data_IF_161081223758
#
_entry.id   IF_161081223758
#
_cell.length_a   1.000
_cell.length_b   1.000
_cell.length_c   1.000
_cell.angle_alpha   90.00
_cell.angle_beta   90.00
_cell.angle_gamma   90.00
#
_symmetry.space_group_name_H-M   'P 1'
#
loop_
_entity.id
_entity.type
_entity.pdbx_description
1 polymer ?
#
# COMPACT_ATOMS: atom_id res chain seq x y z
N UNK A 1 -8.66 13.82 -16.57
CA UNK A 1 -8.18 12.63 -15.92
C UNK A 1 -7.79 11.82 -16.74
N UNK A 2 -6.83 11.49 -16.86
CA UNK A 2 -5.87 10.45 -18.04
C UNK A 2 -6.52 9.14 -17.52
N UNK A 3 -6.05 8.31 -18.28
CA UNK A 3 -6.20 6.59 -18.33
C UNK A 3 -5.67 6.01 -16.90
N UNK A 4 -4.28 6.88 -16.87
CA UNK A 4 -3.48 6.54 -15.67
C UNK A 4 -4.02 7.12 -14.23
N UNK A 5 -4.48 7.90 -14.55
CA UNK A 5 -5.08 9.03 -13.26
C UNK A 5 -6.40 7.78 -12.94
N UNK A 6 -6.87 7.46 -13.88
CA UNK A 6 -8.18 6.99 -13.95
C UNK A 6 -7.91 5.53 -12.63
N UNK A 7 -7.07 4.74 -13.51
CA UNK A 7 -6.72 3.68 -12.90
C UNK A 7 -5.89 3.36 -11.43
N UNK A 8 -5.15 4.40 -12.10
CA UNK A 8 -4.68 4.78 -9.63
C UNK A 8 -5.70 5.11 -9.12
N UNK A 9 -6.40 5.86 -9.65
CA UNK A 9 -8.15 5.78 -8.62
C UNK A 9 -9.07 5.21 -8.59
N UNK A 10 -9.15 3.69 -9.54
CA UNK A 10 -9.91 2.63 -9.03
C UNK A 10 -9.05 2.08 -7.78
N UNK A 11 -7.79 1.50 -8.09
CA UNK A 11 -6.86 0.75 -7.36
C UNK A 11 -7.27 1.75 -6.02
N UNK A 12 -6.85 3.18 -5.70
CA UNK A 12 -7.22 4.03 -4.56
C UNK A 12 -8.83 3.31 -3.73
N UNK A 13 -9.38 3.62 -4.38
CA UNK A 13 -10.89 3.15 -4.08
C UNK A 13 -11.18 1.41 -4.05
N UNK A 14 -10.66 0.75 -4.42
CA UNK A 14 -10.53 -0.84 -4.38
C UNK A 14 -9.82 -1.05 -2.90
N UNK A 15 -8.60 -0.03 -2.69
CA UNK A 15 -7.59 -0.47 -1.26
C UNK A 15 -8.90 0.05 0.11
N UNK A 16 -9.23 1.37 -0.12
CA UNK A 16 -10.09 1.82 0.74
C UNK A 16 -11.22 1.36 0.86
N UNK A 17 -11.78 0.25 -0.41
CA UNK A 17 -12.63 -0.33 0.34
C UNK A 17 -12.80 -1.57 1.18
N UNK A 18 -11.10 -2.41 0.95
CA UNK A 18 -10.49 -2.93 1.40
C UNK A 18 -10.36 -2.89 2.84
N UNK A 19 -9.75 -1.70 2.85
CA UNK A 19 -9.39 -1.50 4.33
C UNK A 19 -10.82 -0.98 5.03
N UNK A 20 -11.87 -0.77 5.20
CA UNK A 20 -13.21 -0.33 5.21
C UNK A 20 -14.31 -2.00 5.43
N UNK A 21 -13.21 -2.99 4.79
CA UNK A 21 -14.14 -4.43 4.99
C UNK A 21 -13.76 -4.98 5.73
N UNK A 22 -12.38 -4.74 6.15
CA UNK A 22 -11.12 -5.41 7.12
C UNK A 22 -10.96 -4.03 7.86
N UNK A 23 -11.21 -3.76 8.66
CA UNK A 23 -11.20 -2.46 9.19
C UNK A 23 -9.94 -3.27 10.07
N UNK A 24 -8.78 -2.45 10.77
CA UNK A 24 -8.08 -2.44 12.03
C UNK A 24 -8.80 -2.35 13.48
N UNK A 25 -9.28 -3.97 13.93
CA UNK A 25 -9.51 -4.18 15.16
C UNK A 25 -8.91 -4.32 16.41
N UNK A 26 -9.18 -3.73 17.54
CA UNK A 26 -8.89 -4.18 18.94
C UNK A 26 -9.84 -4.61 19.89
N UNK A 27 -9.18 -5.81 20.77
CA UNK A 27 -9.88 -6.87 21.22
C UNK A 27 -9.20 -6.34 22.90
N UNK A 28 -10.77 -6.47 23.71
CA UNK A 28 -10.61 -6.37 25.07
C UNK A 28 -10.76 -7.82 26.06
N UNK A 29 -9.47 -7.92 26.59
CA UNK A 29 -9.49 -9.62 27.40
C UNK A 29 -10.32 -9.20 28.65
N UNK A 30 -11.19 -10.47 29.00
CA UNK A 30 -12.16 -10.51 29.83
C UNK A 30 -11.54 -10.40 31.06
N UNK A 31 -9.75 -10.90 31.13
CA UNK A 31 -9.68 -10.44 32.27
C UNK A 31 -8.71 -9.42 32.72
N UNK A 32 -8.59 -8.27 31.60
CA UNK A 32 -7.91 -7.36 31.90
C UNK A 32 -8.96 -6.05 31.26
N UNK A 33 -9.82 -5.60 31.70
CA UNK A 33 -11.16 -5.41 31.07
C UNK A 33 -11.07 -3.15 30.40
N UNK A 34 -9.93 -3.18 30.97
CA UNK A 34 -9.34 -2.04 30.95
C UNK A 34 -8.39 -1.23 29.68
N UNK A 35 -7.93 -2.07 29.19
CA UNK A 35 -7.03 -1.75 27.94
C UNK A 35 -7.19 -2.61 26.69
N UNK A 36 -7.18 -2.16 25.81
CA UNK A 36 -7.41 -2.62 24.47
C UNK A 36 -6.26 -3.46 23.85
N UNK A 37 -6.14 -4.51 23.10
CA UNK A 37 -5.29 -5.13 22.72
C UNK A 37 -5.79 -5.23 20.78
N UNK A 38 -4.33 -4.80 19.93
CA UNK A 38 -4.60 -4.75 18.46
C UNK A 38 -4.99 -6.67 17.96
N UNK A 39 -5.64 -6.90 17.68
CA UNK A 39 -6.45 -7.93 17.24
C UNK A 39 -6.01 -8.34 16.03
N UNK A 40 -5.66 -7.25 15.27
CA UNK A 40 -5.76 -7.62 13.53
C UNK A 40 -6.90 -7.31 12.68
N UNK A 41 -6.81 -7.88 11.34
CA UNK A 41 -8.02 -7.56 10.62
C UNK A 41 -8.89 -8.39 10.71
N UNK A 42 -10.35 -7.48 11.11
CA UNK A 42 -11.45 -8.38 10.78
C UNK A 42 -12.75 -7.98 9.95
N UNK A 43 -13.07 -9.02 9.01
CA UNK A 43 -14.11 -8.64 8.40
C UNK A 43 -15.07 -7.63 9.29
N UNK A 44 -15.97 -6.69 8.54
CA UNK A 44 -16.59 -5.70 9.16
C UNK A 44 -17.56 -5.97 9.59
N UNK A 45 -18.17 -7.26 9.13
CA UNK A 45 -19.71 -7.70 9.29
C UNK A 45 -19.65 -8.93 10.07
N UNK A 46 -18.59 -9.62 10.94
CA UNK A 46 -18.18 -10.69 11.37
C UNK A 46 -17.06 -10.28 12.56
N UNK A 47 -17.27 -8.64 13.22
CA UNK A 47 -16.90 -8.49 14.41
C UNK A 47 -16.78 -9.34 15.67
N UNK A 48 -15.37 -9.57 16.11
CA UNK A 48 -15.32 -10.46 17.37
C UNK A 48 -16.65 -9.57 18.47
N UNK A 49 -16.93 -10.35 19.52
CA UNK A 49 -17.53 -9.74 20.96
C UNK A 49 -16.42 -8.91 21.50
N UNK A 50 -16.61 -7.75 22.09
CA UNK A 50 -15.95 -7.20 23.07
C UNK A 50 -14.32 -6.72 21.99
N UNK A 51 -14.46 -6.11 21.04
CA UNK A 51 -13.92 -5.39 20.21
C UNK A 51 -14.45 -4.51 19.24
N UNK A 52 -13.46 -3.08 19.35
CA UNK A 52 -13.52 -2.16 18.88
C UNK A 52 -12.70 -1.96 17.72
N UNK A 53 -13.20 -1.00 16.62
CA UNK A 53 -12.35 -0.51 15.59
C UNK A 53 -11.01 0.55 16.14
N UNK A 54 -9.80 -0.01 16.21
CA UNK A 54 -8.69 0.72 15.84
C UNK A 54 -8.88 2.08 15.01
N UNK A 55 -9.65 3.50 15.60
CA UNK A 55 -9.28 4.45 14.64
C UNK A 55 -8.28 4.95 14.33
N UNK A 56 -7.07 5.06 14.75
CA UNK A 56 -5.91 5.34 14.72
C UNK A 56 -4.78 4.79 13.90
N UNK A 57 -5.24 3.11 14.01
CA UNK A 57 -4.69 2.23 12.74
C UNK A 57 -5.98 2.72 11.53
N UNK A 58 -6.93 2.93 11.29
CA UNK A 58 -7.73 2.83 10.03
C UNK A 58 -7.84 4.09 9.61
N UNK A 59 -7.19 4.98 9.93
CA UNK A 59 -6.77 6.64 9.77
C UNK A 59 -5.58 6.63 9.13
N UNK A 60 -4.62 6.03 9.84
CA UNK A 60 -2.92 5.96 8.72
C UNK A 60 -3.50 5.36 8.00
N UNK A 61 -3.81 3.99 7.40
CA UNK A 61 -3.90 3.20 6.69
C UNK A 61 -5.02 4.10 5.46
N UNK A 62 -5.86 4.51 5.82
CA UNK A 62 -5.99 5.30 4.34
C UNK A 62 -5.53 6.49 3.96
N UNK A 63 -4.82 7.53 5.26
CA UNK A 63 -3.81 8.41 4.54
C UNK A 63 -2.89 7.79 3.55
N UNK A 64 -2.34 6.75 3.92
CA UNK A 64 -1.53 5.90 3.30
C UNK A 64 -2.27 6.16 1.86
N UNK A 65 -3.27 5.34 1.63
CA UNK A 65 -3.53 4.93 0.60
C UNK A 65 -4.26 6.05 -0.35
N UNK A 66 -4.51 7.53 0.56
CA UNK A 66 -5.00 8.74 -0.19
C UNK A 66 -3.64 9.42 -0.73
N UNK A 67 -2.45 9.31 0.14
CA UNK A 67 -1.15 10.23 0.13
C UNK A 67 -0.78 9.62 -1.45
N UNK A 68 -0.59 8.07 -1.13
CA UNK A 68 -0.40 7.27 -2.51
C UNK A 68 -1.05 7.38 -3.61
N UNK A 69 -2.43 7.55 -3.74
CA UNK A 69 -3.19 8.64 -4.83
C UNK A 69 -2.44 9.69 -5.35
N UNK A 70 -2.18 10.18 -4.16
CA UNK A 70 -1.75 11.96 -4.59
C UNK A 70 -0.63 11.94 -5.34
N UNK A 71 0.70 11.26 -4.95
CA UNK A 71 1.71 10.97 -5.35
C UNK A 71 1.19 10.38 -7.21
N UNK A 72 0.97 9.34 -7.14
CA UNK A 72 0.32 8.84 -8.57
C UNK A 72 -0.17 9.84 -9.60
N UNK A 73 -1.53 10.62 -9.14
CA UNK A 73 -1.91 12.03 -9.43
C UNK A 73 -1.11 12.62 -10.33
N UNK A 74 -0.01 12.96 -9.29
CA UNK A 74 1.08 13.85 -9.85
C UNK A 74 1.75 13.36 -10.91
N UNK A 75 2.11 11.91 -10.50
CA UNK A 75 3.00 11.33 -11.34
C UNK A 75 2.37 10.94 -12.73
N UNK A 76 1.65 10.69 -12.80
CA UNK A 76 0.47 10.05 -13.92
C UNK A 76 0.30 11.22 -15.14
N UNK A 77 -0.21 12.81 -14.12
CA UNK A 77 -0.37 13.68 -14.91
C UNK A 77 0.25 13.76 -16.11
N UNK A 78 -0.30 14.11 -17.54
CA UNK A 78 -0.01 14.68 -18.77
C UNK A 78 0.47 15.34 -18.73
N UNK A 79 2.18 15.40 -19.06
CA UNK A 79 2.68 16.97 -19.64
C UNK A 79 2.34 16.93 -20.89
N UNK A 80 2.45 18.09 -21.29
CA UNK A 80 2.93 18.94 -22.80
C UNK A 80 4.25 17.92 -23.29
N UNK A 81 3.86 17.15 -24.64
CA UNK A 81 4.72 16.28 -25.36
C UNK A 81 5.93 16.94 -25.60
N UNK A 82 6.70 16.82 -24.17
CA UNK A 82 8.18 16.76 -24.41
C UNK A 82 9.34 16.15 -25.85
N UNK A 83 9.66 17.41 -26.22
CA UNK A 83 10.22 16.76 -27.83
C UNK A 83 11.69 15.57 -27.39
N UNK A 84 11.91 15.58 -25.90
CA UNK A 84 12.76 14.52 -25.34
C UNK A 84 12.36 14.01 -24.92
N UNK A 85 12.86 12.59 -25.61
CA UNK A 85 12.78 10.80 -25.23
C UNK A 85 12.29 10.88 -23.77
N UNK A 86 11.58 10.10 -23.02
CA UNK A 86 11.20 10.19 -21.93
C UNK A 86 11.97 9.25 -21.63
N UNK A 87 13.14 9.72 -20.66
CA UNK A 87 13.61 8.89 -19.76
C UNK A 87 13.73 8.43 -18.67
N UNK A 88 12.30 8.42 -18.21
CA UNK A 88 11.60 7.25 -17.00
C UNK A 88 10.20 7.16 -17.46
N UNK A 89 10.04 5.58 -17.64
CA UNK A 89 9.24 4.74 -18.34
C UNK A 89 7.81 4.86 -16.93
N UNK A 90 6.72 4.94 -17.42
CA UNK A 90 5.85 4.61 -16.59
C UNK A 90 6.13 3.39 -15.25
N UNK A 91 6.97 2.66 -15.67
CA UNK A 91 7.11 1.13 -15.12
C UNK A 91 8.24 1.27 -14.48
N UNK A 92 9.07 2.28 -14.44
CA UNK A 92 10.18 2.39 -13.94
C UNK A 92 9.86 3.21 -12.17
N UNK A 93 8.48 4.35 -12.95
CA UNK A 93 8.12 5.18 -11.80
C UNK A 93 7.40 3.61 -11.15
N UNK A 94 6.54 3.07 -11.47
CA UNK A 94 5.83 2.05 -10.25
C UNK A 94 6.86 1.18 -9.85
N UNK A 95 8.33 0.83 -10.22
CA UNK A 95 9.04 0.47 -9.29
C UNK A 95 9.72 1.26 -8.23
N UNK A 96 10.19 2.26 -8.59
CA UNK A 96 10.70 3.93 -7.97
C UNK A 96 9.61 4.19 -6.39
N UNK A 97 8.56 4.00 -7.16
CA UNK A 97 7.25 4.30 -6.18
C UNK A 97 6.97 2.96 -5.06
N UNK A 98 7.36 1.70 -5.54
CA UNK A 98 7.24 0.43 -4.33
C UNK A 98 7.99 0.60 -3.84
N UNK A 99 9.44 0.69 -4.21
CA UNK A 99 10.75 0.64 -3.53
C UNK A 99 10.65 1.63 -2.51
N UNK A 100 10.04 3.20 -2.51
CA UNK A 100 9.75 4.32 -1.98
C UNK A 100 9.21 3.65 -0.61
N UNK A 101 7.66 3.02 -1.13
CA UNK A 101 6.90 2.37 0.04
C UNK A 101 7.78 1.29 0.85
N UNK A 102 8.45 0.62 0.20
CA UNK A 102 8.64 -0.21 1.16
C UNK A 102 9.95 0.14 1.76
N UNK A 103 10.86 1.06 1.71
CA UNK A 103 11.66 1.81 2.31
C UNK A 103 10.52 2.34 3.75
N UNK A 104 10.20 3.16 2.99
CA UNK A 104 8.78 4.08 4.34
C UNK A 104 8.42 3.18 5.49
N UNK A 105 8.28 1.46 4.87
CA UNK A 105 7.35 0.28 5.59
C UNK A 105 8.72 -0.44 6.90
N UNK A 106 10.04 -0.40 6.44
CA UNK A 106 11.26 -0.55 6.87
C UNK A 106 11.43 0.42 7.72
N UNK A 107 11.41 2.00 7.69
CA UNK A 107 11.66 2.83 8.27
C UNK A 107 10.99 3.21 9.53
N UNK A 108 9.49 2.83 8.81
CA UNK A 108 8.77 3.16 10.00
C UNK A 108 8.05 1.61 10.29
N UNK A 109 8.17 0.43 10.72
CA UNK A 109 7.10 -0.55 11.12
C UNK A 109 6.52 -0.37 12.09
N UNK A 110 5.23 -1.31 12.23
CA UNK A 110 4.65 -1.20 13.34
C UNK A 110 5.32 -2.05 14.05
N UNK A 111 5.04 -1.46 15.51
CA UNK A 111 5.75 -1.76 17.04
C UNK A 111 4.15 -1.53 17.80
N UNK A 112 4.24 -2.80 18.57
CA UNK A 112 3.55 -2.93 19.94
C UNK A 112 4.86 -2.27 21.18
N UNK A 113 3.91 -2.26 21.96
CA UNK A 113 4.64 -2.10 23.38
C UNK A 113 4.58 -3.08 24.25
N UNK A 114 5.80 -3.44 25.28
CA UNK A 114 5.35 -4.55 25.72
C UNK A 114 5.60 -3.59 27.43
N UNK A 115 4.73 -3.54 28.19
CA UNK A 115 4.82 -2.91 29.72
C UNK A 115 4.57 -4.25 30.58
N UNK A 116 5.45 -4.47 31.50
CA UNK A 116 5.11 -4.78 33.03
C UNK A 116 4.30 -4.26 33.66
N UNK A 117 2.79 -3.99 33.38
CA UNK A 117 1.78 -3.22 34.50
C UNK A 117 1.70 -4.96 34.73
N UNK A 118 1.99 -5.32 35.88
CA UNK A 118 1.23 -6.26 36.85
C UNK A 118 1.65 -7.71 36.37
N UNK A 119 2.87 -8.71 36.14
CA UNK A 119 3.29 -9.97 36.02
C UNK A 119 2.60 -10.34 34.85
N UNK A 120 1.59 -9.74 34.21
CA UNK A 120 1.09 -10.00 32.34
C UNK A 120 1.68 -9.49 31.70
N UNK A 121 2.14 -9.70 30.51
CA UNK A 121 3.16 -9.11 29.88
C UNK A 121 1.78 -9.04 28.62
N UNK A 122 1.36 -7.91 28.53
CA UNK A 122 -0.23 -7.22 27.72
C UNK A 122 0.84 -6.68 26.03
N UNK A 123 1.07 -7.49 25.16
CA UNK A 123 1.21 -6.64 23.78
C UNK A 123 -0.30 -5.64 23.62
N UNK A 124 0.57 -4.44 23.31
CA UNK A 124 -0.49 -3.39 22.58
C UNK A 124 0.39 -2.40 21.55
N UNK A 125 -0.77 -2.61 20.14
CA UNK A 125 -0.15 -1.79 19.19
C UNK A 125 -0.56 -0.35 19.57
N UNK A 126 1.06 0.23 19.25
CA UNK A 126 1.22 1.43 19.14
C UNK A 126 1.02 2.54 18.29
N UNK A 127 1.57 1.95 17.26
CA UNK A 127 1.60 2.79 15.74
C UNK A 127 3.01 2.09 14.69
N UNK A 128 3.38 3.12 14.15
CA UNK A 128 4.38 3.19 13.32
C UNK A 128 5.31 3.70 13.74
N UNK A 129 6.90 3.46 14.41
CA UNK A 129 7.59 4.74 14.79
C UNK A 129 8.85 4.44 13.96
N UNK A 130 9.73 5.58 14.00
CA UNK A 130 11.09 5.44 13.72
C UNK A 130 11.87 4.46 13.76
N UNK A 131 12.46 3.61 13.28
CA UNK A 131 13.08 1.96 13.56
C UNK A 131 14.39 2.46 14.75
N UNK A 132 15.26 3.85 14.54
CA UNK A 132 15.97 4.13 14.91
C UNK A 132 15.98 5.03 15.94
N UNK A 133 14.48 5.78 16.59
CA UNK A 133 14.13 6.13 17.42
C UNK A 133 13.67 5.12 18.92
N UNK A 134 13.66 3.75 18.53
CA UNK A 134 13.05 2.52 19.09
C UNK A 134 12.93 3.03 20.83
N UNK A 135 11.61 3.15 21.23
CA UNK A 135 12.15 3.11 22.89
C UNK A 135 12.36 1.41 23.21
N UNK A 136 12.83 1.56 24.68
CA UNK A 136 13.25 0.06 25.32
C UNK A 136 11.63 -0.79 25.26
N UNK A 137 10.96 -0.67 25.26
CA UNK A 137 9.45 -1.59 25.47
C UNK A 137 8.79 -1.72 23.42
N UNK A 138 9.67 -1.12 22.96
CA UNK A 138 8.70 -1.45 21.60
C UNK A 138 9.19 -2.65 20.79
N UNK A 139 8.22 -3.50 20.49
CA UNK A 139 8.37 -4.64 19.10
C UNK A 139 8.16 -4.78 18.12
N UNK A 140 8.64 -4.90 17.14
CA UNK A 140 7.54 -5.02 15.74
C UNK A 140 6.68 -6.06 15.84
N UNK A 141 5.56 -5.86 15.63
CA UNK A 141 4.71 -6.87 14.96
C UNK A 141 4.80 -7.05 13.58
N UNK A 142 5.81 -8.57 14.01
CA UNK A 142 5.59 -8.83 12.25
C UNK A 142 5.02 -9.18 11.59
N UNK A 143 4.06 -9.50 11.95
CA UNK A 143 2.51 -10.26 11.21
C UNK A 143 1.86 -9.28 10.40
N UNK A 144 1.92 -7.78 11.18
CA UNK A 144 1.52 -6.82 10.34
C UNK A 144 2.56 -5.96 9.40
N UNK A 145 3.97 -6.23 9.70
CA UNK A 145 4.66 -6.15 9.13
C UNK A 145 4.67 -6.58 7.38
N UNK A 146 4.74 -8.17 8.13
CA UNK A 146 4.57 -9.14 6.53
C UNK A 146 3.15 -8.90 5.96
N UNK A 147 2.28 -8.19 6.32
CA UNK A 147 1.09 -8.52 5.36
C UNK A 147 1.14 -7.32 4.90
N UNK A 148 1.43 -5.89 4.91
CA UNK A 148 1.84 -4.75 4.34
C UNK A 148 3.10 -4.63 3.61
N UNK A 149 4.25 -5.21 3.58
CA UNK A 149 5.23 -5.93 2.93
C UNK A 149 4.47 -6.67 1.40
N UNK A 150 3.58 -7.50 2.35
CA UNK A 150 2.71 -8.39 0.97
C UNK A 150 2.25 -7.24 0.11
N UNK A 151 1.22 -6.69 0.75
CA UNK A 151 0.41 -5.49 -0.06
C UNK A 151 0.96 -4.41 -0.85
N UNK A 152 2.46 -4.03 -0.54
CA UNK A 152 2.89 -3.04 -1.08
C UNK A 152 3.57 -3.75 -2.29
N UNK A 153 4.28 -4.99 -2.26
CA UNK A 153 4.76 -5.73 -3.40
C UNK A 153 3.54 -5.98 -4.43
N UNK A 154 2.29 -6.39 -4.11
CA UNK A 154 1.18 -6.82 -4.75
C UNK A 154 0.79 -5.92 -5.81
N UNK A 155 0.50 -4.60 -5.35
CA UNK A 155 0.28 -3.39 -5.88
C UNK A 155 1.22 -2.73 -6.51
N UNK A 156 2.30 -3.10 -6.03
CA UNK A 156 3.69 -2.73 -7.13
C UNK A 156 3.75 -3.49 -8.28
N UNK A 157 3.38 -4.80 -8.00
CA UNK A 157 3.65 -5.60 -9.12
C UNK A 157 2.50 -5.14 -10.29
N UNK A 158 1.02 -5.35 -9.82
CA UNK A 158 -0.03 -4.84 -10.52
C UNK A 158 -0.25 -3.59 -11.13
N UNK A 159 0.93 -2.55 -10.77
CA UNK A 159 1.45 -1.02 -11.54
C UNK A 159 2.34 -1.47 -12.67
N UNK A 160 3.33 -2.26 -12.02
CA UNK A 160 4.29 -2.55 -13.06
C UNK A 160 3.97 -3.36 -14.03
N UNK A 161 3.01 -4.26 -13.92
CA UNK A 161 2.58 -5.17 -15.25
C UNK A 161 1.50 -4.04 -16.06
N UNK A 162 0.37 -3.49 -15.52
CA UNK A 162 -0.31 -2.45 -15.98
C UNK A 162 0.90 -1.43 -16.90
N UNK A 163 1.59 -1.12 -16.60
CA UNK A 163 2.45 0.22 -17.52
C UNK A 163 3.31 -0.48 -18.42
N UNK A 164 3.45 -2.05 -18.28
CA UNK A 164 3.72 -2.81 -19.18
C UNK A 164 3.71 -1.92 -20.96
N UNK A 165 4.78 -1.22 -21.09
CA UNK A 165 5.12 -0.39 -22.28
C UNK A 165 4.88 -1.78 -23.41
N UNK A 166 4.53 -1.78 -24.34
CA UNK A 166 3.84 -2.81 -25.61
C UNK A 166 5.13 -2.13 -26.39
N UNK A 167 6.04 -2.81 -27.19
CA UNK A 167 7.03 -2.40 -27.89
C UNK A 167 6.01 -1.32 -29.02
N UNK A 168 6.70 -0.14 -29.47
CA UNK A 168 5.38 -0.02 -30.76
C UNK A 168 6.66 -1.36 -31.94
N UNK A 169 5.39 -1.19 -33.21
CA UNK A 169 5.78 -1.87 -34.34
C UNK A 169 6.89 -1.24 -34.91
N UNK A 170 7.79 -2.06 -34.75
CA UNK A 170 9.74 -1.69 -35.47
C UNK A 170 8.93 -1.23 -36.99
N UNK A 171 9.35 -0.24 -37.50
CA UNK A 171 9.95 0.09 -38.85
C UNK A 171 9.77 -1.21 -39.83
N UNK A 172 10.30 -1.92 -39.60
CA UNK A 172 10.03 -3.42 -40.28
C UNK A 172 9.21 -3.69 -40.48
N UNK A 173 8.52 -4.40 -38.94
CA UNK A 173 6.86 -5.12 -38.71
C UNK A 173 5.73 -3.98 -39.44
N UNK A 174 5.92 -2.68 -39.68
CA UNK A 174 5.15 -1.60 -40.25
C UNK A 174 5.04 -2.35 -41.37
N UNK A 175 6.07 -2.03 -42.05
CA UNK A 175 6.31 -2.12 -43.74
C UNK A 175 5.97 -3.67 -43.71
N UNK A 176 6.52 -4.57 -43.39
CA UNK A 176 5.93 -5.92 -43.53
C UNK A 176 4.28 -6.02 -43.78
N UNK A 177 3.77 -5.41 -42.62
CA UNK A 177 2.49 -5.26 -42.50
C UNK A 177 1.68 -4.02 -43.83
N UNK A 178 2.35 -3.46 -44.31
CA UNK A 178 1.69 -2.83 -45.65
C UNK A 178 1.75 -3.34 -46.75
N UNK A 179 2.91 -4.44 -47.11
CA UNK A 179 3.23 -5.02 -47.89
C UNK A 179 2.48 -6.47 -48.17
N UNK A 180 1.60 -6.93 -47.03
CA UNK A 180 0.28 -7.98 -46.95
C UNK A 180 -0.95 -7.22 -47.43
N UNK A 181 -0.90 -5.37 -47.12
CA UNK A 181 -2.43 -5.05 -47.49
C UNK A 181 -2.03 -4.39 -49.04
N UNK A 182 -1.20 -4.25 -49.89
CA UNK A 182 -1.03 -3.75 -51.26
C UNK A 182 -1.46 -5.34 -52.01
N UNK A 183 -2.79 -5.36 -52.82
CA UNK A 183 -3.00 -6.01 -53.72
C UNK A 183 -2.23 -5.78 -55.17
N UNK A 184 -1.87 -7.01 -55.65
CA UNK A 184 -0.86 -6.86 -56.79
C UNK A 184 -1.68 -6.52 -58.13
#
# INVERSE_FOLDING_TARGET
>A
MNRGQRIALIIAAANLLLIGLFPPIDQYSIASAAVPIFAGFHFAFSIPPQAEVNGDLLVIAALVVLTNLAIAWLLLRERPASVLPRRFGLQNAALLFTGANLVLMLLFPPMESVFALTRATIPTFEGFYFIFSRKPAHVIVETLLYLEVMFILANGALLWLLFRERRPPSADEVRAAMRQFTPR
#
